data_IF_746232476989
#
_entry.id   IF_746232476989
#
_cell.length_a   1.000
_cell.length_b   1.000
_cell.length_c   1.000
_cell.angle_alpha   90.00
_cell.angle_beta   90.00
_cell.angle_gamma   90.00
#
_symmetry.space_group_name_H-M   'P 1'
#
loop_
_entity.id
_entity.type
_entity.pdbx_description
1 polymer ?
#
# COMPACT_ATOMS: atom_id res chain seq x y z
N UNK A 1 -51.57 -51.75 -44.60
CA UNK A 1 -51.76 -49.83 -44.70
C UNK A 1 -51.10 -49.91 -43.07
N UNK A 2 -49.68 -50.38 -42.98
CA UNK A 2 -49.40 -49.67 -41.48
C UNK A 2 -48.35 -48.85 -41.70
N UNK A 3 -48.41 -48.02 -41.12
CA UNK A 3 -47.46 -46.49 -40.93
C UNK A 3 -46.74 -46.20 -40.23
N UNK A 4 -45.56 -46.84 -40.35
CA UNK A 4 -44.46 -46.51 -39.24
C UNK A 4 -44.23 -44.91 -38.70
N UNK A 5 -44.08 -44.93 -37.75
CA UNK A 5 -43.45 -43.49 -36.90
C UNK A 5 -42.28 -44.15 -36.43
N UNK A 6 -41.36 -42.66 -37.00
CA UNK A 6 -39.72 -42.70 -36.98
C UNK A 6 -39.66 -41.62 -35.82
N UNK A 7 -39.37 -42.47 -34.65
CA UNK A 7 -39.47 -41.19 -33.08
C UNK A 7 -37.52 -41.05 -33.65
N UNK A 8 -37.71 -39.94 -33.91
CA UNK A 8 -36.15 -38.92 -33.64
C UNK A 8 -35.86 -38.37 -32.23
N UNK A 9 -34.86 -39.67 -31.77
CA UNK A 9 -33.97 -39.33 -30.68
C UNK A 9 -33.17 -38.02 -30.62
N UNK A 10 -33.76 -36.93 -29.81
CA UNK A 10 -32.63 -36.20 -29.38
C UNK A 10 -31.67 -36.50 -28.90
N UNK A 11 -30.54 -36.69 -29.13
CA UNK A 11 -29.27 -36.61 -28.25
C UNK A 11 -29.33 -35.66 -27.16
N UNK A 12 -29.33 -36.42 -25.90
CA UNK A 12 -28.96 -35.68 -24.74
C UNK A 12 -27.71 -34.51 -24.77
N UNK A 13 -27.39 -33.70 -24.94
CA UNK A 13 -26.34 -32.94 -24.51
C UNK A 13 -26.03 -32.48 -23.14
N UNK A 14 -25.60 -33.59 -22.47
CA UNK A 14 -24.88 -33.52 -20.99
C UNK A 14 -24.17 -32.41 -21.49
N UNK A 15 -24.68 -31.36 -20.74
CA UNK A 15 -24.15 -29.94 -20.11
C UNK A 15 -23.67 -30.72 -18.81
N UNK A 16 -22.07 -31.56 -18.94
CA UNK A 16 -21.44 -31.23 -18.14
C UNK A 16 -20.55 -30.07 -17.88
N UNK A 17 -21.36 -28.85 -16.99
CA UNK A 17 -20.31 -28.20 -16.55
C UNK A 17 -19.49 -28.43 -15.96
N UNK A 18 -18.03 -27.54 -16.82
CA UNK A 18 -17.10 -27.58 -16.56
C UNK A 18 -17.08 -27.68 -14.88
N UNK A 19 -16.58 -28.29 -14.35
CA UNK A 19 -16.25 -27.89 -12.43
C UNK A 19 -15.32 -27.07 -12.58
N UNK A 20 -15.66 -26.03 -11.45
CA UNK A 20 -14.31 -24.46 -10.99
C UNK A 20 -13.12 -25.01 -11.17
N UNK A 21 -12.33 -24.92 -11.90
CA UNK A 21 -10.91 -25.38 -11.40
C UNK A 21 -10.79 -24.96 -10.13
N UNK A 22 -9.81 -25.78 -9.69
CA UNK A 22 -9.55 -25.62 -8.05
C UNK A 22 -8.47 -24.86 -8.02
N UNK A 23 -8.59 -23.65 -7.69
CA UNK A 23 -7.29 -22.95 -7.61
C UNK A 23 -6.16 -23.76 -6.64
N UNK A 24 -5.00 -23.36 -6.86
CA UNK A 24 -3.94 -23.79 -6.29
C UNK A 24 -3.69 -23.28 -4.95
N UNK A 25 -4.63 -24.31 -4.02
CA UNK A 25 -4.19 -23.31 -2.48
C UNK A 25 -2.76 -23.33 -1.85
N UNK A 26 -2.32 -22.11 -2.26
CA UNK A 26 -1.31 -22.06 -1.85
C UNK A 26 -0.99 -21.73 -0.51
N UNK A 27 0.19 -21.32 0.23
CA UNK A 27 0.24 -20.99 1.94
C UNK A 27 -0.12 -19.29 1.55
N UNK A 28 -0.74 -18.75 2.37
CA UNK A 28 -1.40 -17.69 2.55
C UNK A 28 0.16 -16.75 2.77
N UNK A 29 0.28 -15.31 2.14
CA UNK A 29 1.20 -15.05 2.37
C UNK A 29 1.28 -13.80 3.39
N UNK A 30 0.40 -13.61 4.19
CA UNK A 30 0.11 -12.64 5.75
C UNK A 30 1.28 -12.68 6.27
N UNK A 31 1.95 -13.68 6.33
CA UNK A 31 3.45 -12.94 7.16
C UNK A 31 4.35 -12.14 6.49
N UNK A 32 4.78 -12.78 4.86
CA UNK A 32 5.32 -11.91 3.99
C UNK A 32 4.81 -10.35 4.12
N UNK A 33 3.47 -9.75 3.97
CA UNK A 33 2.87 -8.74 3.96
C UNK A 33 3.35 -8.01 5.53
N UNK A 34 3.33 -8.63 6.56
CA UNK A 34 3.63 -7.88 7.87
C UNK A 34 4.90 -7.99 8.18
N UNK A 35 5.79 -8.63 8.05
CA UNK A 35 7.20 -8.36 7.46
C UNK A 35 7.86 -7.13 6.87
N UNK A 36 7.08 -7.07 5.79
CA UNK A 36 7.46 -6.27 4.67
C UNK A 36 6.95 -4.76 5.43
N UNK A 37 5.72 -4.70 6.22
CA UNK A 37 5.17 -3.48 6.86
C UNK A 37 5.83 -3.21 7.94
N UNK A 38 6.42 -4.14 9.08
CA UNK A 38 7.18 -3.94 9.84
C UNK A 38 8.69 -3.32 9.43
N UNK A 39 9.22 -4.05 8.40
CA UNK A 39 10.50 -3.63 7.95
C UNK A 39 10.18 -1.81 7.24
N UNK A 40 9.01 -1.52 6.88
CA UNK A 40 9.03 -0.46 6.20
C UNK A 40 8.89 0.63 7.43
N UNK A 41 8.02 0.16 8.13
CA UNK A 41 7.54 1.13 9.70
C UNK A 41 8.93 0.84 10.60
N UNK A 42 9.51 0.21 10.57
CA UNK A 42 10.70 0.67 11.71
C UNK A 42 11.78 1.28 10.77
N UNK A 43 12.14 1.12 9.90
CA UNK A 43 12.87 2.08 9.18
C UNK A 43 12.47 3.66 8.86
N UNK A 44 11.15 3.95 9.08
CA UNK A 44 10.45 5.01 8.52
C UNK A 44 10.95 5.74 10.52
N UNK A 45 10.43 4.86 11.03
CA UNK A 45 9.68 5.77 12.40
C UNK A 45 12.11 5.98 13.22
N UNK A 46 12.58 4.75 12.72
CA UNK A 46 14.12 5.31 13.02
C UNK A 46 14.93 6.21 12.44
N UNK A 47 14.58 6.79 11.13
CA UNK A 47 15.39 7.48 10.20
C UNK A 47 14.68 8.93 10.92
N UNK A 48 13.19 9.02 11.19
CA UNK A 48 12.45 9.87 11.93
C UNK A 48 13.04 10.56 12.79
N UNK A 49 13.05 9.28 14.13
CA UNK A 49 13.98 9.70 15.36
C UNK A 49 15.51 10.01 15.09
N UNK A 50 16.13 9.80 14.27
CA UNK A 50 17.14 9.93 14.32
C UNK A 50 17.51 11.53 13.36
N UNK A 51 16.73 11.90 12.38
CA UNK A 51 16.56 13.32 12.03
C UNK A 51 16.19 14.32 12.86
N UNK A 52 15.09 13.89 13.82
CA UNK A 52 14.59 14.56 14.92
C UNK A 52 16.05 14.83 15.83
N UNK A 53 16.68 14.09 16.14
CA UNK A 53 18.12 14.44 17.28
C UNK A 53 19.10 14.67 16.89
N UNK A 54 18.85 14.95 15.25
CA UNK A 54 20.48 15.25 14.73
C UNK A 54 20.34 16.30 13.60
N UNK A 55 19.25 16.75 13.23
CA UNK A 55 18.56 17.66 12.55
C UNK A 55 17.28 18.98 12.58
N UNK A 56 16.93 18.97 13.47
CA UNK A 56 15.95 19.72 14.07
C UNK A 56 16.43 20.59 14.56
N UNK A 57 16.27 22.08 14.18
CA UNK A 57 16.84 22.90 14.62
C UNK A 57 18.52 23.32 13.98
N UNK A 58 18.86 22.42 13.24
CA UNK A 58 20.44 22.22 12.54
C UNK A 58 20.16 22.64 11.07
N UNK A 59 21.13 22.97 10.40
CA UNK A 59 21.44 23.40 8.85
C UNK A 59 21.75 22.15 7.96
N UNK A 60 20.69 22.04 7.49
CA UNK A 60 20.50 21.43 6.17
C UNK A 60 22.20 20.43 5.78
N UNK A 61 21.83 18.94 5.91
CA UNK A 61 22.93 18.31 5.12
C UNK A 61 23.24 18.05 3.93
N UNK A 62 23.63 18.65 3.28
CA UNK A 62 23.68 18.66 1.92
C UNK A 62 24.54 17.54 1.13
N UNK A 63 23.78 16.30 0.45
CA UNK A 63 23.75 14.85 -0.10
C UNK A 63 24.41 15.22 -1.33
N UNK A 64 23.83 15.92 -2.20
CA UNK A 64 24.48 15.60 -3.56
C UNK A 64 23.96 17.23 -4.41
N UNK A 65 25.20 17.85 -3.67
CA UNK A 65 25.60 19.26 -3.80
C UNK A 65 24.01 20.39 -3.20
N UNK A 66 23.25 20.86 -4.32
CA UNK A 66 22.32 21.82 -3.58
C UNK A 66 20.69 20.84 -4.53
N UNK A 67 21.17 19.73 -4.91
CA UNK A 67 20.01 18.91 -5.36
C UNK A 67 19.12 18.20 -4.71
N UNK A 68 20.30 17.62 -2.94
CA UNK A 68 19.70 16.88 -2.76
C UNK A 68 19.92 17.06 -1.13
N UNK A 69 19.45 17.60 -0.34
CA UNK A 69 19.53 17.92 1.18
C UNK A 69 18.72 16.91 1.91
N UNK A 70 19.08 16.76 3.35
CA UNK A 70 18.90 16.22 4.35
C UNK A 70 18.03 17.38 5.37
N UNK A 71 16.85 17.85 5.65
CA UNK A 71 16.54 18.82 6.64
C UNK A 71 14.97 18.44 7.29
N UNK A 72 14.75 18.72 8.62
CA UNK A 72 14.02 18.51 9.39
C UNK A 72 12.94 19.08 9.18
N UNK A 73 11.57 18.38 8.37
CA UNK A 73 10.70 19.71 8.24
C UNK A 73 9.33 18.89 9.20
N UNK A 74 8.43 20.09 10.25
CA UNK A 74 7.41 19.07 10.50
C UNK A 74 6.44 19.56 9.92
N UNK A 75 5.70 18.46 9.19
CA UNK A 75 4.69 18.81 8.03
C UNK A 75 3.13 18.40 8.64
N UNK A 76 2.35 19.70 9.06
CA UNK A 76 0.99 19.25 9.77
C UNK A 76 -0.02 19.00 8.37
N UNK A 77 0.50 18.90 7.15
CA UNK A 77 -0.74 18.57 5.75
C UNK A 77 -0.30 20.12 5.33
N UNK A 78 0.51 20.62 5.16
CA UNK A 78 0.50 21.93 4.69
C UNK A 78 0.57 22.42 3.31
N UNK A 79 0.64 21.12 2.51
CA UNK A 79 0.64 21.31 1.25
C UNK A 79 -0.05 22.46 0.39
N UNK A 80 -1.06 22.61 1.17
CA UNK A 80 -2.33 23.45 0.19
C UNK A 80 -2.85 25.08 1.58
N UNK A 81 -1.71 25.00 2.35
CA UNK A 81 -1.74 26.28 3.68
C UNK A 81 -3.31 25.94 4.18
N UNK A 82 -4.06 24.60 4.32
CA UNK A 82 -5.08 24.41 5.24
C UNK A 82 -5.05 23.87 6.61
N UNK A 83 -3.25 23.81 6.73
CA UNK A 83 -3.34 22.91 8.34
C UNK A 83 -3.74 21.98 9.01
N UNK A 84 -4.44 22.23 9.70
CA UNK A 84 -5.53 21.20 10.60
C UNK A 84 -5.98 20.13 9.78
N UNK A 85 -7.00 20.80 8.94
CA UNK A 85 -8.09 20.04 8.38
C UNK A 85 -7.60 18.88 7.54
N UNK A 86 -6.76 19.21 7.14
CA UNK A 86 -5.65 18.26 6.15
C UNK A 86 -5.05 17.03 7.31
N UNK A 87 -4.81 17.11 8.30
CA UNK A 87 -4.14 16.04 9.05
C UNK A 87 -4.82 15.37 9.27
N UNK A 88 -6.30 15.64 9.63
CA UNK A 88 -7.65 14.77 9.95
C UNK A 88 -7.60 14.13 8.38
N UNK A 89 -7.94 14.52 7.60
CA UNK A 89 -7.97 14.01 6.60
C UNK A 89 -7.43 12.83 5.82
N UNK A 90 -6.26 13.26 6.13
CA UNK A 90 -5.06 12.35 6.21
C UNK A 90 -4.81 10.91 7.27
N UNK A 91 -5.39 11.01 8.06
CA UNK A 91 -5.71 10.35 9.36
C UNK A 91 -6.42 9.64 8.95
N UNK A 92 -7.95 10.31 8.00
CA UNK A 92 -8.83 9.28 7.91
C UNK A 92 -8.25 8.23 6.54
N UNK A 93 -7.82 8.97 5.64
CA UNK A 93 -7.18 8.45 4.82
C UNK A 93 -6.26 7.04 4.63
N UNK A 94 -5.32 7.12 5.98
CA UNK A 94 -4.50 6.00 6.67
C UNK A 94 -5.34 4.66 7.09
N UNK A 95 -6.45 5.04 7.91
CA UNK A 95 -6.98 4.52 8.49
C UNK A 95 -8.19 3.36 7.58
N UNK A 96 -8.82 3.73 6.32
CA UNK A 96 -9.13 3.67 5.59
C UNK A 96 -8.60 2.47 4.56
N UNK A 97 -7.06 2.99 4.42
CA UNK A 97 -6.21 2.29 3.96
C UNK A 97 -5.98 1.01 4.54
N UNK A 98 -5.58 1.10 5.87
CA UNK A 98 -5.35 -0.01 7.06
C UNK A 98 -6.75 -1.05 6.39
N UNK A 99 -7.61 -0.56 6.60
CA UNK A 99 -8.86 -1.23 6.46
C UNK A 99 -9.46 -2.06 5.15
N UNK A 100 -8.85 -1.89 3.86
CA UNK A 100 -8.70 -2.13 3.09
C UNK A 100 -7.69 -3.47 2.53
N UNK A 101 -6.40 -2.69 3.43
CA UNK A 101 -5.50 -4.35 3.36
C UNK A 101 -5.80 -5.80 4.27
N UNK A 102 -6.56 -5.12 5.02
CA UNK A 102 -7.03 -5.78 6.31
C UNK A 102 -7.60 -7.11 5.66
N UNK A 103 -8.92 -6.16 4.47
CA UNK A 103 -10.28 -7.02 3.85
C UNK A 103 -9.29 -7.78 3.18
N UNK A 104 -8.10 -7.36 2.27
CA UNK A 104 -7.39 -8.10 0.57
C UNK A 104 -6.79 -8.78 1.66
N UNK A 105 -5.90 -8.96 2.77
CA UNK A 105 -5.10 -9.80 3.47
C UNK A 105 -5.62 -11.23 3.56
N UNK A 106 -6.99 -11.18 3.54
CA UNK A 106 -8.05 -12.12 3.69
C UNK A 106 -7.77 -13.28 2.83
N UNK A 107 -7.48 -13.06 1.57
CA UNK A 107 -7.13 -14.04 0.14
C UNK A 107 -6.16 -13.69 -0.49
N UNK A 108 -5.38 -13.21 0.59
CA UNK A 108 -3.89 -12.81 0.40
C UNK A 108 -2.24 -14.27 -0.20
N UNK A 109 -2.31 -14.86 -1.44
CA UNK A 109 -2.01 -15.80 -1.90
C UNK A 109 -0.63 -14.95 -2.69
N UNK A 110 -0.67 -14.04 -3.40
CA UNK A 110 -0.18 -13.66 -3.85
C UNK A 110 1.59 -12.92 -3.28
N UNK A 111 2.73 -13.13 -3.77
CA UNK A 111 3.83 -12.57 -3.05
C UNK A 111 4.09 -10.90 -3.14
N UNK A 112 4.27 -11.04 -4.79
CA UNK A 112 3.81 -9.68 -4.77
C UNK A 112 3.50 -8.64 -4.45
N UNK A 113 1.92 -9.20 -4.65
CA UNK A 113 0.86 -8.48 -3.63
C UNK A 113 1.10 -8.41 -2.12
N UNK A 114 1.81 -9.11 -1.32
CA UNK A 114 1.94 -9.00 -0.24
C UNK A 114 2.80 -8.42 -0.14
N UNK A 115 3.79 -8.18 -0.48
CA UNK A 115 5.14 -7.19 -0.75
C UNK A 115 4.40 -5.47 -1.04
N UNK A 116 3.61 -5.33 -1.86
CA UNK A 116 3.16 -4.16 -2.14
C UNK A 116 2.42 -3.29 -0.93
N UNK A 117 1.45 -4.02 -0.70
CA UNK A 117 0.19 -4.12 0.66
C UNK A 117 0.82 -3.64 2.01
N UNK A 118 2.25 -4.37 2.08
CA UNK A 118 3.11 -4.79 3.73
C UNK A 118 3.77 -3.08 3.49
N UNK A 119 4.04 -2.78 1.92
CA UNK A 119 4.73 -1.11 1.74
C UNK A 119 3.72 -0.04 2.42
N UNK A 120 2.14 -0.37 1.59
CA UNK A 120 1.60 0.60 1.74
C UNK A 120 1.13 0.75 3.39
N UNK A 121 0.89 -0.30 4.16
CA UNK A 121 0.90 -0.33 5.48
C UNK A 121 1.85 -0.14 6.40
N UNK A 122 3.00 -0.45 5.38
CA UNK A 122 4.27 -0.02 6.90
C UNK A 122 4.10 1.81 6.35
N UNK A 123 3.91 2.06 5.29
CA UNK A 123 4.38 3.39 5.35
C UNK A 123 3.19 4.09 5.86
N UNK A 124 1.39 3.63 5.67
CA UNK A 124 0.59 4.36 6.07
C UNK A 124 0.83 4.74 7.47
N UNK A 125 1.07 3.28 8.25
CA UNK A 125 1.34 3.24 10.00
C UNK A 125 2.55 4.27 10.53
N UNK A 126 3.48 4.06 9.66
CA UNK A 126 4.75 5.63 10.05
C UNK A 126 3.82 6.67 9.71
N UNK A 127 3.30 7.21 8.87
CA UNK A 127 3.24 8.88 8.69
C UNK A 127 1.89 8.56 10.08
N UNK A 128 0.96 7.57 10.32
CA UNK A 128 -0.40 8.02 11.15
C UNK A 128 0.42 7.92 12.84
N UNK A 129 1.63 7.20 12.65
CA UNK A 129 2.46 7.61 14.34
C UNK A 129 2.64 8.67 14.92
N UNK A 130 3.15 9.23 13.47
CA UNK A 130 3.20 10.52 13.62
C UNK A 130 2.03 11.53 14.02
N UNK A 131 1.48 11.76 13.48
CA UNK A 131 -0.03 12.15 13.55
C UNK A 131 -0.67 11.97 14.84
N UNK A 132 -0.78 11.00 15.44
CA UNK A 132 -1.05 10.42 16.88
C UNK A 132 -0.44 10.86 17.99
N UNK A 133 0.98 10.55 18.16
CA UNK A 133 1.84 10.75 18.79
C UNK A 133 2.83 11.99 19.24
N UNK A 134 2.94 13.06 17.86
CA UNK A 134 3.92 14.07 18.04
C UNK A 134 3.26 15.57 17.92
N UNK A 135 3.71 16.36 18.52
CA UNK A 135 3.22 17.83 18.72
C UNK A 135 2.19 17.93 17.33
N UNK A 136 1.51 18.90 18.11
CA UNK A 136 0.56 19.84 18.73
C UNK A 136 -0.04 19.01 19.63
N UNK A 137 -0.62 18.00 19.13
CA UNK A 137 -2.08 16.88 19.80
C UNK A 137 -1.70 15.52 19.01
N UNK A 138 -3.07 14.81 19.38
CA UNK A 138 -3.48 13.27 19.58
C UNK A 138 -4.27 13.43 18.19
N UNK A 139 -3.61 13.76 17.64
CA UNK A 139 -4.68 13.45 15.86
C UNK A 139 -4.22 14.56 15.19
N UNK A 140 -3.86 15.66 15.54
CA UNK A 140 -2.90 17.00 14.74
C UNK A 140 -1.64 16.43 15.08
N UNK A 141 -0.98 15.78 14.99
CA UNK A 141 0.57 15.64 15.04
C UNK A 141 1.00 16.10 13.64
N UNK A 142 2.19 16.74 13.14
CA UNK A 142 2.87 16.97 12.31
C UNK A 142 3.99 15.74 12.05
N UNK A 143 3.88 15.41 10.48
CA UNK A 143 4.77 14.35 9.79
C UNK A 143 6.22 15.16 9.95
N UNK A 144 7.03 14.08 9.88
CA UNK A 144 8.65 14.43 9.77
C UNK A 144 8.81 14.14 8.32
N UNK A 145 9.17 15.22 7.68
CA UNK A 145 9.53 14.89 6.08
C UNK A 145 11.09 15.37 6.53
N UNK A 146 12.06 14.86 5.06
CA UNK A 146 13.19 14.45 5.82
C UNK A 146 14.22 14.67 4.33
N UNK A 147 13.79 14.67 3.22
CA UNK A 147 14.58 14.00 2.24
C UNK A 147 14.02 15.33 1.54
N UNK A 148 14.97 15.94 0.95
CA UNK A 148 14.64 17.49 0.17
C UNK A 148 15.47 17.63 -0.92
N UNK A 149 14.46 17.27 -2.31
CA UNK A 149 15.45 17.68 -3.10
C UNK A 149 14.89 18.99 -4.14
N UNK A 150 15.67 19.46 -4.46
CA UNK A 150 15.42 20.76 -5.19
C UNK A 150 14.38 20.69 -6.24
N UNK A 151 13.33 21.20 -6.01
CA UNK A 151 12.12 21.93 -6.70
C UNK A 151 11.01 20.32 -6.69
N UNK A 152 11.44 19.54 -5.50
CA UNK A 152 10.24 18.48 -5.37
C UNK A 152 9.57 18.46 -4.03
N UNK A 153 8.56 18.45 -3.30
CA UNK A 153 8.12 18.32 -2.34
C UNK A 153 8.94 17.61 -1.22
N UNK A 154 9.44 18.36 0.62
CA UNK A 154 9.99 17.33 1.08
C UNK A 154 9.13 16.09 1.65
N UNK A 155 9.87 15.09 1.63
CA UNK A 155 9.35 13.69 1.83
C UNK A 155 10.01 12.81 2.69
N UNK A 156 9.29 11.79 3.30
CA UNK A 156 9.86 10.67 4.10
C UNK A 156 10.11 8.90 3.61
N UNK A 157 10.23 8.32 4.25
CA UNK A 157 10.44 6.86 4.17
C UNK A 157 9.24 6.34 3.79
N UNK A 158 7.87 6.53 4.81
CA UNK A 158 6.55 6.40 4.71
C UNK A 158 6.29 6.78 3.35
N UNK A 159 6.16 7.75 2.89
CA UNK A 159 5.28 8.71 1.38
C UNK A 159 6.76 7.77 0.36
N UNK A 160 8.05 7.24 0.18
CA UNK A 160 8.50 6.16 -0.41
C UNK A 160 7.73 4.94 0.04
N UNK A 161 7.56 4.39 0.74
CA UNK A 161 6.79 2.52 0.57
C UNK A 161 5.34 2.99 0.06
N UNK A 162 4.96 4.11 0.49
CA UNK A 162 3.70 3.86 0.03
C UNK A 162 3.82 4.17 -1.33
N UNK A 163 4.39 4.82 -2.20
CA UNK A 163 4.01 5.44 -3.46
C UNK A 163 5.03 3.62 -4.32
N UNK A 164 5.52 3.59 -3.92
CA UNK A 164 6.51 2.42 -4.27
C UNK A 164 5.56 1.00 -4.51
N UNK A 165 4.67 0.90 -2.84
CA UNK A 165 3.73 0.04 -2.70
C UNK A 165 2.81 0.61 -3.94
N UNK A 166 1.95 1.45 -4.27
CA UNK A 166 1.15 1.79 -4.95
C UNK A 166 1.49 1.65 -6.55
N UNK A 167 2.66 2.29 -6.87
CA UNK A 167 3.14 1.75 -7.81
C UNK A 167 3.48 0.18 -8.58
N UNK A 168 3.35 -0.64 -7.18
CA UNK A 168 3.83 -1.85 -7.46
C UNK A 168 2.43 -2.45 -7.60
N UNK A 169 1.95 -1.77 -6.74
CA UNK A 169 -0.11 -2.72 -7.50
C UNK A 169 -0.64 -2.12 -8.63
N UNK A 170 -0.21 -1.07 -9.25
CA UNK A 170 -0.67 -0.52 -10.78
C UNK A 170 0.20 -1.54 -11.54
N UNK A 171 1.27 -2.02 -11.09
CA UNK A 171 2.09 -2.82 -12.25
C UNK A 171 1.82 -4.22 -12.30
N UNK A 172 1.15 -4.64 -11.07
CA UNK A 172 0.45 -6.11 -11.01
C UNK A 172 -0.85 -6.12 -11.19
N UNK A 173 -1.40 -4.96 -11.20
CA UNK A 173 -2.85 -5.09 -12.22
C UNK A 173 -2.96 -5.15 -13.65
N UNK A 174 -2.09 -4.50 -13.91
CA UNK A 174 -1.70 -4.48 -15.43
C UNK A 174 -1.49 -5.78 -16.35
N UNK A 175 -0.78 -6.36 -15.09
CA UNK A 175 -0.38 -7.64 -15.55
C UNK A 175 -1.07 -8.67 -15.26
N UNK A 176 -2.58 -8.60 -15.09
CA UNK A 176 -3.86 -8.96 -14.38
C UNK A 176 -3.62 -10.41 -13.18
N UNK A 177 -2.37 -9.78 -12.74
CA UNK A 177 -2.35 -10.58 -11.65
C UNK A 177 -3.16 -9.93 -10.36
N UNK A 178 -4.00 -10.85 -9.59
CA UNK A 178 -4.55 -10.55 -8.41
C UNK A 178 -4.42 -10.95 -7.05
N UNK A 179 -4.60 -10.67 -5.62
CA UNK A 179 -4.14 -10.45 -4.67
C UNK A 179 -4.02 -12.17 -4.54
N UNK A 180 -4.93 -12.94 -4.68
CA UNK A 180 -5.46 -14.07 -5.02
C UNK A 180 -4.46 -15.32 -5.57
N UNK A 181 -3.56 -15.00 -5.95
CA UNK A 181 -2.96 -15.37 -7.54
C UNK A 181 -3.41 -15.91 -8.49
N UNK A 182 -4.27 -15.63 -8.49
CA UNK A 182 -5.28 -15.64 -10.03
C UNK A 182 -4.57 -14.88 -11.24
N UNK A 183 -4.43 -15.45 -12.53
CA UNK A 183 -3.96 -14.21 -13.69
C UNK A 183 -4.68 -14.74 -14.79
N UNK A 184 -5.21 -13.22 -15.04
CA UNK A 184 -6.28 -13.10 -15.88
C UNK A 184 -5.29 -12.64 -16.83
N UNK A 185 -5.58 -13.79 -17.98
CA UNK A 185 -4.76 -13.12 -19.80
C UNK A 185 -6.37 -13.15 -20.47
N UNK A 186 -5.86 -11.62 -20.69
CA UNK A 186 -6.99 -11.26 -21.85
C UNK A 186 -6.27 -11.57 -23.16
#
# INVERSE_FOLDING_TARGET
MAEAERIIGTPDVDDEAAAPAERPKGERRIFALFAVAAVAYVLDLASKMLVVAKLEHHEPIRVVGDWLRFEAVRNPGAAFGFGEAFTIIFTIIAAVVIVVIARLARKLYSLPWAIALGMLLGGALGNLTDRIFRAPGVFEGAVVDFIAPKHFAVFNLADSAIVCGGILIVILSFKGLDPDGTVHKD
#
